data_IF_904652522524
#
_entry.id   IF_904652522524
#
_cell.length_a   1.000
_cell.length_b   1.000
_cell.length_c   1.000
_cell.angle_alpha   90.00
_cell.angle_beta   90.00
_cell.angle_gamma   90.00
#
_symmetry.space_group_name_H-M   'P 1'
#
loop_
_entity.id
_entity.type
_entity.pdbx_description
1 polymer ?
#
# COMPACT_ATOMS: atom_id res chain seq x y z
N UNK A 1 25.17 -10.58 2.59
CA UNK A 1 26.87 -9.97 1.39
C UNK A 1 26.29 -8.65 0.97
N UNK A 2 26.57 -7.47 1.40
CA UNK A 2 26.66 -5.79 0.88
C UNK A 2 26.98 -5.37 -0.31
N UNK A 3 26.23 -5.03 -1.51
CA UNK A 3 26.84 -4.63 -2.88
C UNK A 3 26.77 -2.83 -2.64
N UNK A 4 27.72 -2.41 -3.31
CA UNK A 4 27.81 -0.76 -3.40
C UNK A 4 26.85 -0.63 -5.14
N UNK A 5 25.94 0.22 -5.04
CA UNK A 5 25.98 0.85 -6.29
C UNK A 5 25.70 2.51 -6.43
N UNK A 6 26.09 3.44 -7.51
CA UNK A 6 26.27 4.22 -7.81
C UNK A 6 25.19 5.19 -8.83
N UNK A 7 24.41 6.12 -8.28
CA UNK A 7 23.05 6.13 -9.24
C UNK A 7 22.88 8.01 -9.23
N UNK A 8 22.82 8.49 -10.32
CA UNK A 8 22.92 9.93 -10.44
C UNK A 8 20.89 10.14 -10.40
N UNK A 9 21.26 11.01 -9.35
CA UNK A 9 20.06 11.56 -9.07
C UNK A 9 20.01 12.97 -9.21
N UNK A 10 18.80 13.54 -9.73
CA UNK A 10 18.44 15.03 -9.53
C UNK A 10 18.18 15.82 -8.15
N UNK A 11 18.46 17.03 -8.56
CA UNK A 11 18.54 17.96 -7.10
C UNK A 11 17.30 17.70 -6.51
N UNK A 12 15.48 17.73 -7.16
CA UNK A 12 14.65 17.56 -6.90
C UNK A 12 15.06 16.18 -5.82
N UNK A 13 15.01 14.77 -6.41
CA UNK A 13 14.34 13.62 -5.63
C UNK A 13 16.08 13.72 -4.56
N UNK A 14 17.08 14.60 -4.50
CA UNK A 14 18.05 14.62 -3.72
C UNK A 14 17.11 15.20 -2.14
N UNK A 15 16.97 16.44 -2.78
CA UNK A 15 16.07 17.25 -1.89
C UNK A 15 14.58 16.34 -0.98
N UNK A 16 13.96 15.73 -2.03
CA UNK A 16 12.81 14.80 -1.28
C UNK A 16 13.63 13.86 -0.41
N UNK A 17 14.71 13.39 -0.90
CA UNK A 17 15.09 11.84 -0.04
C UNK A 17 15.60 12.64 1.21
N UNK A 18 16.47 13.65 1.29
CA UNK A 18 16.76 14.62 2.34
C UNK A 18 15.69 14.99 3.50
N UNK A 19 14.65 15.35 3.03
CA UNK A 19 13.20 15.55 3.89
C UNK A 19 12.89 14.53 4.53
N UNK A 20 13.00 12.96 3.84
CA UNK A 20 11.73 11.86 4.26
C UNK A 20 12.42 11.32 5.20
N UNK A 21 14.18 11.02 4.88
CA UNK A 21 15.07 10.73 5.71
C UNK A 21 15.06 11.28 7.28
N UNK A 22 15.12 12.89 7.34
CA UNK A 22 14.25 13.65 8.58
C UNK A 22 13.82 13.37 9.02
N UNK A 23 12.87 13.42 8.78
CA UNK A 23 11.13 13.50 9.42
C UNK A 23 11.22 11.90 9.97
N UNK A 24 11.88 10.87 9.04
CA UNK A 24 11.73 8.99 9.69
C UNK A 24 12.87 9.07 10.92
N UNK A 25 13.86 10.13 10.79
CA UNK A 25 14.95 9.96 11.91
C UNK A 25 16.02 9.07 11.58
N UNK A 26 16.69 8.35 10.21
CA UNK A 26 17.12 7.74 9.47
C UNK A 26 18.03 8.50 8.32
N UNK A 27 19.63 7.62 8.33
CA UNK A 27 20.30 8.27 7.07
C UNK A 27 19.47 8.01 5.98
N UNK A 28 20.25 8.69 5.13
CA UNK A 28 19.33 8.78 3.74
C UNK A 28 19.73 7.56 3.09
N UNK A 29 20.82 7.03 2.77
CA UNK A 29 21.15 5.50 2.52
C UNK A 29 20.24 4.56 3.03
N UNK A 30 19.38 4.23 4.55
CA UNK A 30 18.80 3.93 4.80
C UNK A 30 17.05 3.98 4.29
N UNK A 31 16.64 5.03 3.83
CA UNK A 31 15.53 5.75 3.26
C UNK A 31 15.37 5.07 2.37
N UNK A 32 16.67 5.36 1.49
CA UNK A 32 16.91 4.94 -0.07
C UNK A 32 16.58 3.15 -0.46
N UNK A 33 17.23 2.58 1.00
CA UNK A 33 17.25 1.27 0.52
C UNK A 33 15.93 0.87 1.11
N UNK A 34 14.99 1.72 2.02
CA UNK A 34 13.68 1.17 2.56
C UNK A 34 12.78 1.52 1.04
N UNK A 35 12.72 2.47 0.25
CA UNK A 35 12.36 2.93 -0.70
C UNK A 35 12.34 2.12 -1.99
N UNK A 36 13.40 1.43 -2.07
CA UNK A 36 13.90 0.32 -3.27
C UNK A 36 13.39 -1.11 -2.75
N UNK A 37 13.12 -1.55 -1.83
CA UNK A 37 13.12 -2.49 -0.78
C UNK A 37 11.38 -2.67 -1.25
N UNK A 38 10.70 -1.64 -0.79
CA UNK A 38 9.49 -1.31 -1.21
C UNK A 38 8.78 -1.22 -2.53
N UNK A 39 9.54 -0.60 -3.07
CA UNK A 39 9.20 -1.11 -4.87
C UNK A 39 9.54 -2.34 -5.38
N UNK A 40 10.87 -3.29 -4.90
CA UNK A 40 10.58 -4.54 -5.16
C UNK A 40 9.57 -5.62 -5.16
N UNK A 41 9.12 -4.97 -3.32
CA UNK A 41 7.93 -5.92 -3.23
C UNK A 41 6.41 -5.63 -3.38
N UNK A 42 6.21 -4.41 -3.93
CA UNK A 42 5.19 -3.85 -4.69
C UNK A 42 4.78 -4.44 -5.99
N UNK A 43 5.65 -4.43 -6.94
CA UNK A 43 5.68 -5.40 -8.38
C UNK A 43 5.54 -7.18 -7.78
N UNK A 44 5.80 -7.70 -6.27
CA UNK A 44 5.72 -8.73 -6.37
C UNK A 44 4.35 -9.75 -5.80
N UNK A 45 3.66 -8.73 -4.86
CA UNK A 45 2.53 -8.76 -4.66
C UNK A 45 1.42 -8.31 -4.94
N UNK A 46 1.45 -7.93 -6.12
CA UNK A 46 -0.37 -6.80 -6.81
C UNK A 46 -0.41 -7.10 -8.19
N UNK A 47 0.08 -7.75 -9.00
CA UNK A 47 0.60 -8.20 -10.43
C UNK A 47 -0.66 -9.35 -10.63
N UNK A 48 -0.27 -10.39 -9.99
CA UNK A 48 -1.57 -11.20 -10.05
C UNK A 48 -2.59 -11.50 -8.81
N UNK A 49 -3.01 -10.36 -7.97
CA UNK A 49 -3.88 -10.42 -7.11
C UNK A 49 -5.01 -9.43 -8.34
N UNK A 50 -6.22 -10.18 -7.91
CA UNK A 50 -8.08 -9.52 -8.31
C UNK A 50 -7.98 -8.77 -7.01
N UNK A 51 -8.88 -7.43 -7.45
CA UNK A 51 -9.49 -6.30 -6.30
C UNK A 51 -10.10 -7.33 -5.28
N UNK A 52 -10.65 -8.11 -5.25
CA UNK A 52 -11.28 -9.15 -4.09
C UNK A 52 -10.28 -9.83 -3.32
N UNK A 53 -8.99 -10.19 -4.41
CA UNK A 53 -7.99 -11.37 -3.23
C UNK A 53 -7.43 -9.92 -2.66
N UNK A 54 -7.00 -8.78 -2.68
CA UNK A 54 -6.50 -7.83 -2.41
C UNK A 54 -6.73 -7.34 -1.04
N UNK A 55 -8.29 -6.94 -0.84
CA UNK A 55 -9.51 -6.78 -0.30
C UNK A 55 -9.40 -7.89 1.20
N UNK A 56 -9.52 -9.38 0.72
CA UNK A 56 -9.63 -10.87 1.54
C UNK A 56 -8.47 -10.63 2.31
N UNK A 57 -6.92 -9.84 1.45
CA UNK A 57 -6.04 -10.09 2.38
C UNK A 57 -5.40 -9.35 3.12
N UNK A 58 -6.07 -7.96 2.96
CA UNK A 58 -5.92 -7.02 3.92
C UNK A 58 -7.25 -6.52 4.97
N UNK A 59 -7.62 -8.35 4.99
CA UNK A 59 -8.71 -8.11 6.17
C UNK A 59 -10.21 -7.37 6.48
N UNK A 60 -10.29 -6.43 4.61
CA UNK A 60 -11.44 -6.05 4.79
C UNK A 60 -12.47 -6.88 4.64
N UNK A 61 -12.50 -7.95 3.33
CA UNK A 61 -13.79 -9.01 3.11
C UNK A 61 -14.17 -9.33 4.01
N UNK A 62 -15.08 -9.65 4.96
CA UNK A 62 -15.06 -10.62 6.37
C UNK A 62 -14.70 -10.16 7.23
N UNK A 63 -14.63 -8.52 7.60
CA UNK A 63 -13.71 -7.90 8.75
C UNK A 63 -15.38 -7.89 9.92
N UNK A 64 -16.57 -8.24 9.64
CA UNK A 64 -17.72 -7.91 10.37
C UNK A 64 -18.20 -9.31 10.85
N UNK A 65 -18.05 -9.61 11.72
CA UNK A 65 -18.67 -11.34 12.33
C UNK A 65 -20.30 -10.98 12.63
N UNK A 66 -20.43 -10.06 12.80
CA UNK A 66 -22.33 -10.20 13.62
C UNK A 66 -22.83 -9.25 12.67
N UNK A 67 -22.36 -8.82 11.12
CA UNK A 67 -23.36 -8.87 10.11
C UNK A 67 -24.32 -9.25 9.57
N UNK A 68 -25.30 -8.32 9.07
CA UNK A 68 -26.80 -9.02 8.25
C UNK A 68 -25.73 -10.00 7.43
N UNK A 69 -26.03 -11.03 6.53
CA UNK A 69 -25.69 -11.85 5.94
C UNK A 69 -25.88 -11.12 4.37
N UNK A 70 -26.74 -10.52 4.16
CA UNK A 70 -27.11 -9.72 3.15
C UNK A 70 -27.63 -8.34 2.88
N UNK A 71 -26.70 -7.19 2.85
CA UNK A 71 -26.73 -5.90 3.16
C UNK A 71 -26.98 -5.43 1.06
N UNK A 72 -26.34 -6.15 0.55
CA UNK A 72 -26.11 -5.72 -0.94
C UNK A 72 -27.52 -6.26 -1.75
N UNK A 73 -28.39 -7.15 -1.65
CA UNK A 73 -29.07 -7.49 -2.37
C UNK A 73 -30.37 -8.21 -1.88
N UNK A 74 -30.55 -7.63 -0.11
CA UNK A 74 -31.93 -7.89 0.34
C UNK A 74 -32.69 -6.45 0.36
N UNK A 75 -33.85 -6.58 -0.01
CA UNK A 75 -34.77 -5.67 -0.89
C UNK A 75 -34.71 -4.75 0.09
N UNK A 76 -36.27 -5.35 1.96
CA UNK A 76 -36.18 -4.99 2.77
C UNK A 76 -35.14 -3.15 3.28
N UNK A 77 -33.65 -3.53 3.05
CA UNK A 77 -32.49 -2.31 2.97
C UNK A 77 -32.01 -1.84 2.00
N UNK A 78 -32.65 -1.93 0.87
CA UNK A 78 -32.54 -1.52 -0.44
C UNK A 78 -33.76 -0.40 -1.09
N UNK A 79 -34.51 -0.40 -0.57
CA UNK A 79 -36.13 0.75 -0.67
C UNK A 79 -35.67 1.48 0.12
N UNK A 80 -35.70 2.49 -1.31
CA UNK A 80 -34.92 4.23 -0.81
C UNK A 80 -33.69 4.85 -1.01
N UNK A 81 -32.93 3.33 -1.64
CA UNK A 81 -31.35 3.56 -1.75
C UNK A 81 -31.07 3.94 -3.05
N UNK A 82 -31.11 5.83 -3.17
CA UNK A 82 -30.22 5.94 -3.70
C UNK A 82 -31.45 7.22 -4.88
N UNK A 83 -32.35 7.34 -4.05
CA UNK A 83 -33.18 8.57 -4.39
C UNK A 83 -32.88 10.43 -3.41
#
# INVERSE_FOLDING_TARGET
MTKRITVRIDDELERKLIERARAAGVSQSEALREAIRSWAEADLEMEDLSYGERLRRSGLIGCLDDAPADLSANPRHMEGFGE
#
